data_IF_471775237640
#
_entry.id   IF_471775237640
#
_cell.length_a   1.000
_cell.length_b   1.000
_cell.length_c   1.000
_cell.angle_alpha   90.00
_cell.angle_beta   90.00
_cell.angle_gamma   90.00
#
_symmetry.space_group_name_H-M   'P 1'
#
loop_
_entity.id
_entity.type
_entity.pdbx_description
1 polymer ?
#
# COMPACT_ATOMS: atom_id res chain seq x y z
N UNK A 1 -25.92 -40.84 8.99
CA UNK A 1 -25.49 -41.71 9.71
C UNK A 1 -24.08 -40.56 10.61
N UNK A 2 -23.18 -40.93 9.24
CA UNK A 2 -21.96 -39.63 9.94
C UNK A 2 -22.05 -38.56 9.91
N UNK A 3 -22.98 -37.70 8.92
CA UNK A 3 -23.25 -36.52 9.53
C UNK A 3 -23.33 -36.03 11.42
N UNK A 4 -24.23 -37.37 11.74
CA UNK A 4 -24.59 -36.92 13.42
C UNK A 4 -23.11 -36.46 14.18
N UNK A 5 -22.26 -37.83 13.71
CA UNK A 5 -20.85 -38.01 14.80
C UNK A 5 -20.24 -36.82 14.41
N UNK A 6 -20.14 -36.07 13.21
CA UNK A 6 -19.67 -35.13 13.15
C UNK A 6 -20.32 -33.71 13.37
N UNK A 7 -21.87 -33.64 13.54
CA UNK A 7 -22.74 -32.43 14.33
C UNK A 7 -21.92 -32.54 15.71
N UNK A 8 -22.12 -33.60 16.45
CA UNK A 8 -21.84 -33.93 17.45
C UNK A 8 -20.71 -33.64 18.03
N UNK A 9 -19.54 -34.06 17.15
CA UNK A 9 -18.20 -33.85 17.52
C UNK A 9 -17.92 -31.92 17.71
N UNK A 10 -18.84 -31.58 16.70
CA UNK A 10 -17.90 -30.00 16.41
C UNK A 10 -19.22 -29.41 17.47
N UNK A 11 -20.27 -29.60 17.98
CA UNK A 11 -20.50 -29.12 19.45
C UNK A 11 -20.16 -29.53 20.61
N UNK A 12 -19.73 -30.43 21.00
CA UNK A 12 -18.43 -30.52 21.79
C UNK A 12 -17.21 -29.63 21.53
N UNK A 13 -16.39 -29.67 20.48
CA UNK A 13 -15.28 -29.20 20.51
C UNK A 13 -15.66 -27.54 20.96
N UNK A 14 -16.96 -27.20 20.57
CA UNK A 14 -17.44 -26.01 20.77
C UNK A 14 -17.68 -25.31 22.08
N UNK A 15 -17.99 -26.49 22.80
CA UNK A 15 -18.93 -26.72 23.53
C UNK A 15 -17.58 -26.28 25.33
N UNK A 16 -16.04 -27.07 24.38
CA UNK A 16 -14.84 -26.98 24.97
C UNK A 16 -14.07 -25.99 25.10
N UNK A 17 -13.91 -25.33 23.90
CA UNK A 17 -13.57 -23.62 23.72
C UNK A 17 -14.41 -23.01 24.50
N UNK A 18 -15.73 -23.05 24.69
CA UNK A 18 -16.38 -22.21 25.77
C UNK A 18 -16.00 -22.22 26.61
N UNK A 19 -15.84 -23.51 27.67
CA UNK A 19 -15.18 -23.77 28.67
C UNK A 19 -13.47 -23.25 28.90
N UNK A 20 -12.85 -23.13 28.15
CA UNK A 20 -12.12 -22.64 27.82
C UNK A 20 -11.53 -21.01 27.77
N UNK A 21 -12.25 -20.31 27.50
CA UNK A 21 -12.48 -19.13 27.54
C UNK A 21 -12.99 -18.47 28.84
N UNK A 22 -14.21 -19.46 29.02
CA UNK A 22 -14.68 -18.82 30.21
C UNK A 22 -13.86 -19.06 31.69
N UNK A 23 -12.98 -20.16 31.39
CA UNK A 23 -11.68 -20.51 32.61
C UNK A 23 -10.99 -19.22 32.33
N UNK A 24 -9.66 -18.93 31.11
CA UNK A 24 -8.93 -17.96 30.79
C UNK A 24 -9.29 -16.58 31.17
N UNK A 25 -10.74 -16.15 31.08
CA UNK A 25 -11.55 -15.02 31.40
C UNK A 25 -11.51 -15.09 32.62
N UNK A 26 -12.21 -15.90 33.34
CA UNK A 26 -11.77 -16.08 34.69
C UNK A 26 -10.63 -16.04 36.12
N UNK A 27 -9.56 -17.09 35.51
CA UNK A 27 -8.95 -17.07 35.72
C UNK A 27 -7.76 -15.91 36.42
N UNK A 28 -8.14 -14.29 35.68
CA UNK A 28 -6.91 -13.92 36.43
C UNK A 28 -7.93 -12.84 37.83
N UNK A 29 -9.41 -12.96 37.82
CA UNK A 29 -10.29 -12.91 38.86
C UNK A 29 -10.15 -13.98 39.83
N UNK A 30 -9.95 -15.34 39.63
CA UNK A 30 -9.73 -16.05 40.79
C UNK A 30 -7.74 -15.83 41.29
N UNK A 31 -7.42 -15.48 40.59
CA UNK A 31 -5.93 -14.96 40.85
C UNK A 31 -5.55 -14.15 41.96
N UNK A 32 -6.77 -12.88 41.82
CA UNK A 32 -7.09 -11.83 42.51
C UNK A 32 -7.27 -12.28 43.54
N UNK A 33 -8.31 -13.70 44.23
CA UNK A 33 -8.73 -13.79 44.81
C UNK A 33 -7.76 -15.00 45.90
N UNK A 34 -6.82 -15.01 45.31
CA UNK A 34 -5.61 -16.37 45.56
C UNK A 34 -4.62 -15.43 46.50
N UNK A 35 -4.92 -13.57 46.16
CA UNK A 35 -3.96 -12.99 46.98
C UNK A 35 -3.28 -13.80 48.76
N UNK A 36 -4.22 -14.65 48.95
CA UNK A 36 -3.75 -14.93 50.45
C UNK A 36 -3.12 -16.12 50.37
N UNK A 37 -1.76 -15.72 51.07
CA UNK A 37 -0.50 -16.88 50.72
C UNK A 37 -1.24 -18.51 50.80
N UNK A 38 -1.70 -18.89 49.59
CA UNK A 38 -1.56 -20.77 49.42
C UNK A 38 -0.20 -21.33 48.80
N UNK A 39 0.09 -22.14 48.99
CA UNK A 39 1.19 -23.13 48.40
C UNK A 39 0.78 -23.37 46.91
N UNK A 40 1.04 -22.72 46.04
CA UNK A 40 1.35 -23.53 44.01
C UNK A 40 0.01 -24.19 43.74
N UNK A 41 -0.79 -24.06 43.76
CA UNK A 41 -1.77 -24.37 43.13
C UNK A 41 -1.63 -25.10 41.78
N UNK A 42 -1.03 -24.79 41.03
CA UNK A 42 -0.35 -25.35 39.67
C UNK A 42 0.43 -26.74 40.12
N UNK A 43 1.08 -27.07 41.13
CA UNK A 43 1.23 -28.04 41.84
C UNK A 43 0.64 -29.07 41.94
N UNK A 44 -0.38 -28.68 43.02
CA UNK A 44 -1.30 -29.41 43.23
C UNK A 44 -2.85 -29.86 42.45
N UNK A 45 -3.21 -29.01 41.50
CA UNK A 45 -4.19 -29.53 40.68
C UNK A 45 -3.28 -30.42 39.12
N UNK A 46 -2.20 -30.32 39.57
CA UNK A 46 -1.17 -31.29 38.37
C UNK A 46 -1.06 -32.57 38.99
N UNK A 47 -0.88 -32.55 40.50
CA UNK A 47 -0.79 -33.93 41.50
C UNK A 47 -2.03 -34.55 41.42
N UNK A 48 -3.21 -33.50 41.49
CA UNK A 48 -4.18 -34.08 42.12
C UNK A 48 -5.14 -34.93 40.72
N UNK A 49 -4.78 -34.44 39.03
CA UNK A 49 -5.02 -35.38 38.10
C UNK A 49 -3.99 -36.21 37.88
N UNK A 50 -2.80 -36.45 38.47
CA UNK A 50 -1.99 -37.16 38.25
C UNK A 50 -2.57 -38.43 38.65
N UNK A 51 -2.65 -38.44 40.18
CA UNK A 51 -3.10 -39.47 41.47
C UNK A 51 -4.50 -39.85 41.02
N UNK A 52 -5.59 -38.98 40.20
CA UNK A 52 -6.83 -39.23 39.49
C UNK A 52 -6.80 -40.39 38.53
N UNK A 53 -5.16 -39.75 37.65
CA UNK A 53 -5.16 -40.56 36.22
C UNK A 53 -4.81 -41.92 36.46
N UNK A 54 -4.22 -41.63 37.30
CA UNK A 54 -2.98 -43.41 38.02
C UNK A 54 -4.12 -44.30 38.39
N UNK A 55 -5.16 -43.58 39.31
CA UNK A 55 -6.04 -44.58 39.38
C UNK A 55 -7.19 -45.40 38.44
N UNK A 56 -6.99 -44.75 37.46
CA UNK A 56 -7.93 -45.35 36.01
C UNK A 56 -6.53 -46.70 36.01
N UNK A 57 -7.18 -47.48 36.09
CA UNK A 57 -5.88 -48.70 35.22
C UNK A 57 -5.88 -48.34 33.53
N UNK A 58 -4.37 -47.93 33.59
CA UNK A 58 -4.13 -47.31 32.07
C UNK A 58 -3.82 -48.32 31.20
N UNK A 59 -4.02 -49.62 31.51
CA UNK A 59 -3.20 -50.75 31.03
C UNK A 59 -4.28 -50.88 29.33
N UNK A 60 -5.78 -50.67 29.89
CA UNK A 60 -6.64 -51.47 28.51
C UNK A 60 -7.34 -49.99 27.57
N UNK A 61 -7.39 -49.03 28.70
CA UNK A 61 -7.56 -48.15 27.99
C UNK A 61 -6.30 -47.28 26.77
N UNK A 62 -5.43 -46.81 27.27
CA UNK A 62 -4.29 -46.05 26.47
C UNK A 62 -4.16 -46.54 24.98
N UNK A 63 -4.05 -48.02 25.01
CA UNK A 63 -4.37 -48.12 23.38
C UNK A 63 -5.35 -48.51 22.87
N UNK A 64 -6.59 -48.26 23.00
CA UNK A 64 -8.05 -48.05 22.18
C UNK A 64 -7.93 -46.83 22.25
N UNK A 65 -7.59 -45.80 22.95
CA UNK A 65 -7.86 -44.63 22.93
C UNK A 65 -6.49 -43.97 21.84
N UNK A 66 -5.07 -44.58 21.34
CA UNK A 66 -4.30 -44.04 20.99
C UNK A 66 -4.76 -44.56 19.60
N UNK A 67 -5.56 -45.89 19.27
CA UNK A 67 -5.80 -46.24 18.01
C UNK A 67 -6.93 -45.18 17.59
N UNK A 68 -7.98 -44.77 18.26
CA UNK A 68 -8.77 -43.52 17.96
C UNK A 68 -8.50 -42.12 17.54
N UNK A 69 -7.53 -41.94 18.35
CA UNK A 69 -6.59 -40.14 18.15
C UNK A 69 -5.86 -40.83 16.58
N UNK A 70 -5.52 -42.03 16.24
CA UNK A 70 -4.78 -42.36 15.42
C UNK A 70 -5.72 -41.82 13.98
N UNK A 71 -7.28 -42.70 14.31
CA UNK A 71 -7.69 -42.73 13.20
C UNK A 71 -8.78 -40.93 13.34
N UNK A 72 -8.30 -40.61 14.38
CA UNK A 72 -8.87 -39.17 14.08
C UNK A 72 -8.03 -38.53 13.49
N UNK A 73 -6.98 -38.56 13.75
CA UNK A 73 -5.28 -37.80 12.85
C UNK A 73 -5.49 -38.31 11.35
N UNK A 74 -5.79 -38.98 11.23
CA UNK A 74 -6.17 -39.56 9.29
C UNK A 74 -7.09 -38.41 9.04
N UNK A 75 -8.16 -38.44 9.64
CA UNK A 75 -9.53 -37.71 9.57
C UNK A 75 -8.84 -36.26 9.20
N UNK A 76 -8.51 -35.95 10.41
CA UNK A 76 -7.86 -34.63 10.23
C UNK A 76 -6.50 -33.98 9.00
N UNK A 77 -6.01 -34.90 9.16
CA UNK A 77 -4.74 -34.61 7.44
C UNK A 77 -5.90 -34.59 6.10
N UNK A 78 -6.60 -35.38 5.95
CA UNK A 78 -7.54 -35.54 5.23
C UNK A 78 -8.80 -33.81 4.44
N UNK A 79 -8.81 -33.72 5.94
CA UNK A 79 -9.44 -32.19 6.52
C UNK A 79 -8.37 -31.18 5.66
N UNK A 80 -7.30 -31.39 6.49
CA UNK A 80 -6.28 -30.13 6.36
C UNK A 80 -6.00 -30.07 4.49
N UNK A 81 -5.77 -31.22 3.80
CA UNK A 81 -5.92 -31.38 2.59
C UNK A 81 -6.89 -30.93 1.63
N UNK A 82 -8.65 -30.82 2.36
CA UNK A 82 -9.42 -30.30 1.77
C UNK A 82 -9.57 -28.97 2.13
N UNK A 83 -9.12 -28.30 3.01
CA UNK A 83 -9.28 -27.16 3.12
C UNK A 83 -7.93 -26.65 2.25
N UNK A 84 -6.71 -26.89 2.49
CA UNK A 84 -5.60 -26.68 1.02
C UNK A 84 -6.45 -26.51 -0.04
N UNK A 85 -7.04 -27.50 -0.91
CA UNK A 85 -7.64 -27.55 -2.21
C UNK A 85 -8.83 -26.21 -2.31
N UNK A 86 -9.19 -26.00 -1.13
CA UNK A 86 -10.05 -24.94 -1.22
C UNK A 86 -9.62 -23.60 -0.83
N UNK A 87 -8.31 -23.32 -0.56
CA UNK A 87 -7.48 -22.30 -0.40
C UNK A 87 -6.79 -21.79 -2.34
N UNK A 88 -6.49 -22.77 -2.62
CA UNK A 88 -5.91 -22.51 -3.71
C UNK A 88 -7.04 -22.07 -4.68
N UNK A 89 -8.42 -23.20 -4.36
CA UNK A 89 -9.74 -22.21 -5.27
C UNK A 89 -9.81 -20.49 -4.76
N UNK A 90 -9.72 -20.29 -3.73
CA UNK A 90 -9.62 -18.88 -3.34
C UNK A 90 -8.26 -17.89 -3.60
N UNK A 91 -7.51 -18.42 -3.68
CA UNK A 91 -6.30 -17.61 -4.04
C UNK A 91 -6.00 -17.22 -5.65
N UNK A 92 -6.77 -18.52 -6.56
CA UNK A 92 -7.42 -18.32 -8.07
C UNK A 92 -8.44 -17.32 -8.08
N UNK A 93 -9.40 -17.39 -7.15
CA UNK A 93 -10.24 -16.25 -7.62
C UNK A 93 -9.50 -14.70 -6.96
N UNK A 94 -9.07 -14.49 -6.01
CA UNK A 94 -8.50 -13.57 -5.36
C UNK A 94 -7.63 -12.82 -6.87
N UNK A 95 -6.73 -13.65 -7.31
CA UNK A 95 -5.64 -13.00 -8.03
C UNK A 95 -6.83 -12.51 -9.49
N UNK A 96 -7.70 -13.27 -9.69
CA UNK A 96 -8.38 -13.26 -11.03
C UNK A 96 -9.43 -11.49 -10.68
N UNK A 97 -9.57 -11.35 -9.79
CA UNK A 97 -10.23 -9.95 -8.75
C UNK A 97 -9.05 -8.80 -8.76
N UNK A 98 -8.00 -9.29 -8.62
CA UNK A 98 -7.14 -8.37 -8.60
C UNK A 98 -6.82 -7.83 -9.97
N UNK A 99 -6.37 -9.10 -11.07
CA UNK A 99 -6.23 -8.48 -12.49
C UNK A 99 -7.79 -7.60 -13.01
N UNK A 100 -8.46 -8.01 -12.86
CA UNK A 100 -9.78 -7.74 -13.23
C UNK A 100 -9.60 -5.80 -12.50
N UNK A 101 -9.83 -5.70 -11.40
CA UNK A 101 -9.23 -4.35 -10.95
C UNK A 101 -8.73 -3.76 -11.21
N UNK A 102 -7.33 -3.96 -11.31
CA UNK A 102 -6.22 -3.34 -12.12
C UNK A 102 -6.48 -2.91 -13.50
N UNK A 103 -7.08 -3.72 -14.40
CA UNK A 103 -7.91 -3.54 -15.45
C UNK A 103 -8.41 -2.17 -16.00
N UNK A 104 -9.53 -2.62 -14.89
CA UNK A 104 -11.08 -1.41 -14.15
C UNK A 104 -10.52 -0.16 -13.51
N UNK A 105 -8.78 -0.21 -13.19
CA UNK A 105 -8.45 0.88 -12.64
C UNK A 105 -7.67 1.86 -13.74
N UNK A 106 -7.10 0.97 -14.39
CA UNK A 106 -6.59 1.66 -15.61
C UNK A 106 -7.86 2.64 -16.50
N UNK A 107 -8.72 1.67 -16.31
CA UNK A 107 -9.68 1.76 -17.81
C UNK A 107 -10.32 3.56 -17.37
N UNK A 108 -10.43 3.56 -16.11
CA UNK A 108 -11.06 4.80 -15.21
C UNK A 108 -10.25 5.99 -15.37
N UNK A 109 -8.78 5.51 -15.19
CA UNK A 109 -7.73 6.40 -15.27
C UNK A 109 -7.62 6.69 -16.16
N UNK A 110 -7.65 6.40 -17.38
CA UNK A 110 -7.93 6.93 -18.73
C UNK A 110 -8.97 7.48 -19.11
N UNK A 111 -10.13 7.17 -18.87
CA UNK A 111 -11.13 8.20 -18.94
C UNK A 111 -11.19 9.73 -18.29
N UNK A 112 -10.58 9.53 -17.23
CA UNK A 112 -10.44 10.86 -16.32
C UNK A 112 -9.30 11.59 -17.46
N UNK A 113 -8.12 10.86 -17.44
CA UNK A 113 -7.13 11.98 -18.31
C UNK A 113 -7.43 12.39 -19.98
N UNK A 114 -8.41 11.69 -20.66
CA UNK A 114 -9.16 12.30 -21.82
C UNK A 114 -10.20 13.05 -21.03
N UNK A 115 -11.06 12.99 -20.72
CA UNK A 115 -12.01 14.36 -19.90
C UNK A 115 -11.37 15.85 -19.49
N UNK A 116 -10.30 15.37 -18.74
CA UNK A 116 -9.01 16.42 -18.55
C UNK A 116 -8.76 17.15 -19.84
N UNK A 117 -8.35 16.48 -20.97
CA UNK A 117 -7.81 16.61 -22.47
C UNK A 117 -8.71 17.64 -22.79
N UNK A 118 -9.88 17.26 -22.89
CA UNK A 118 -11.06 18.04 -23.30
C UNK A 118 -11.23 19.04 -22.80
N UNK A 119 -11.45 19.31 -21.65
CA UNK A 119 -11.34 20.76 -20.39
C UNK A 119 -10.32 21.37 -21.04
N UNK A 120 -9.55 21.40 -21.02
CA UNK A 120 -7.87 21.70 -21.45
C UNK A 120 -8.36 22.30 -22.80
N UNK A 121 -8.93 21.63 -23.33
CA UNK A 121 -8.87 22.02 -24.89
C UNK A 121 -10.40 22.88 -25.36
N UNK A 122 -10.97 23.12 -24.36
CA UNK A 122 -12.18 23.87 -24.10
C UNK A 122 -11.81 25.16 -24.08
N UNK A 123 -10.70 25.13 -22.38
CA UNK A 123 -10.29 26.42 -21.99
C UNK A 123 -9.43 26.77 -23.10
N UNK A 124 -8.39 26.34 -23.61
CA UNK A 124 -7.57 27.19 -24.98
C UNK A 124 -8.29 27.88 -25.88
N UNK A 125 -9.52 26.55 -26.68
CA UNK A 125 -10.53 27.52 -27.40
C UNK A 125 -11.02 28.64 -26.86
N UNK A 126 -11.43 28.84 -25.51
CA UNK A 126 -11.70 30.07 -24.98
C UNK A 126 -10.72 31.19 -25.01
N UNK A 127 -9.91 31.39 -24.58
CA UNK A 127 -8.58 31.70 -24.61
C UNK A 127 -8.45 32.61 -25.85
N UNK A 128 -8.30 31.68 -27.22
CA UNK A 128 -7.93 32.16 -28.37
C UNK A 128 -8.93 32.85 -28.71
N UNK A 129 -10.56 32.41 -28.62
CA UNK A 129 -11.59 33.56 -28.60
C UNK A 129 -11.28 35.04 -28.52
N UNK A 130 -11.40 35.09 -27.11
CA UNK A 130 -10.84 36.17 -26.07
C UNK A 130 -9.89 37.09 -26.40
N UNK A 131 -8.65 36.20 -26.99
CA UNK A 131 -7.89 37.08 -27.59
C UNK A 131 -7.94 37.45 -28.93
N UNK A 132 -8.70 36.69 -29.31
CA UNK A 132 -8.83 37.71 -30.90
C UNK A 132 -10.11 38.31 -30.97
N UNK A 133 -10.30 39.09 -30.23
CA UNK A 133 -11.70 39.71 -29.72
C UNK A 133 -10.53 40.97 -28.95
N UNK A 134 -9.96 41.27 -28.11
CA UNK A 134 -8.95 41.32 -27.70
C UNK A 134 -8.10 42.24 -28.72
N UNK A 135 -7.06 41.51 -30.03
CA UNK A 135 -7.07 42.19 -31.11
C UNK A 135 -7.73 43.04 -31.68
N UNK A 136 -9.15 42.35 -31.85
CA UNK A 136 -10.07 43.27 -32.47
C UNK A 136 -10.60 44.31 -32.36
N UNK A 137 -10.66 44.33 -31.17
CA UNK A 137 -10.91 45.95 -30.07
C UNK A 137 -9.77 46.99 -30.22
N UNK A 138 -8.33 46.44 -29.92
CA UNK A 138 -6.91 47.26 -30.13
C UNK A 138 -7.07 47.55 -31.66
N UNK A 139 -7.29 46.58 -32.80
CA UNK A 139 -7.18 46.96 -34.20
C UNK A 139 -8.02 48.44 -34.42
N UNK A 140 -9.53 48.47 -33.58
CA UNK A 140 -10.68 49.21 -33.97
C UNK A 140 -9.94 50.10 -32.84
N UNK A 141 -9.57 50.03 -32.01
CA UNK A 141 -9.05 51.59 -31.24
C UNK A 141 -7.23 52.13 -32.18
N UNK A 142 -6.83 51.55 -32.62
CA UNK A 142 -5.57 51.85 -33.45
C UNK A 142 -6.38 52.58 -34.69
N UNK A 143 -7.27 51.92 -35.43
CA UNK A 143 -7.95 52.61 -36.32
C UNK A 143 -8.43 53.84 -36.31
N UNK A 144 -9.38 53.61 -35.13
CA UNK A 144 -10.12 55.15 -34.82
C UNK A 144 -8.94 56.06 -34.51
N UNK A 145 -7.47 55.92 -33.65
CA UNK A 145 -6.34 56.81 -32.97
C UNK A 145 -5.52 56.83 -35.06
N UNK A 146 -5.60 56.15 -36.04
CA UNK A 146 -4.95 56.38 -37.43
C UNK A 146 -5.91 57.68 -37.78
N UNK A 147 -6.97 57.78 -37.67
CA UNK A 147 -8.11 58.29 -38.15
C UNK A 147 -8.04 59.75 -37.80
N UNK A 148 -8.11 59.61 -36.60
CA UNK A 148 -7.46 60.60 -35.58
C UNK A 148 -5.99 61.81 -35.69
N UNK A 149 -5.17 60.50 -35.75
CA UNK A 149 -3.56 61.02 -35.70
C UNK A 149 -3.36 61.25 -37.64
N UNK A 150 -4.24 61.26 -38.74
CA UNK A 150 -4.46 61.36 -39.48
C UNK A 150 -4.94 62.92 -39.73
N UNK A 151 -6.33 63.32 -38.94
CA UNK A 151 -6.87 64.53 -39.02
C UNK A 151 -5.63 65.53 -38.06
N UNK A 152 -5.12 65.27 -36.55
CA UNK A 152 -4.06 65.40 -36.39
C UNK A 152 -2.87 66.04 -37.30
N UNK A 153 -2.08 64.91 -38.25
CA UNK A 153 -1.35 65.57 -39.00
C UNK A 153 -1.88 66.58 -40.22
N UNK A 154 -2.84 66.90 -40.34
CA UNK A 154 -3.42 67.45 -41.24
C UNK A 154 -3.28 68.96 -40.40
N UNK A 155 -3.26 68.58 -39.21
CA UNK A 155 -3.81 70.22 -38.25
C UNK A 155 -2.05 70.71 -37.84
N UNK A 156 -1.02 69.28 -37.76
CA UNK A 156 0.09 69.95 -37.16
C UNK A 156 1.60 70.00 -38.36
N UNK A 157 0.83 70.13 -39.50
CA UNK A 157 1.63 70.52 -41.00
C UNK A 157 2.06 72.25 -40.30
N UNK A 158 1.32 72.95 -39.91
CA UNK A 158 1.61 73.67 -38.73
C UNK A 158 2.47 74.62 -38.47
N UNK A 159 3.09 73.69 -37.52
CA UNK A 159 4.17 74.06 -36.41
C UNK A 159 5.24 73.01 -35.97
N UNK A 160 6.04 73.22 -35.67
CA UNK A 160 7.53 72.29 -35.84
C UNK A 160 8.09 72.15 -34.58
N UNK A 161 8.60 71.37 -34.33
CA UNK A 161 9.31 70.74 -33.34
C UNK A 161 9.14 70.94 -31.74
N UNK A 162 10.04 70.01 -31.19
CA UNK A 162 11.09 69.37 -30.61
C UNK A 162 10.79 68.13 -29.51
N UNK A 163 12.04 66.63 -29.78
CA UNK A 163 12.26 66.15 -28.05
C UNK A 163 11.49 64.73 -27.88
N UNK A 164 12.48 64.23 -27.60
CA UNK A 164 12.87 62.54 -27.50
C UNK A 164 13.34 62.42 -25.94
N UNK A 165 13.69 61.06 -25.60
CA UNK A 165 12.77 60.20 -25.28
C UNK A 165 13.38 59.22 -24.02
N UNK A 166 13.18 58.05 -23.58
CA UNK A 166 13.07 56.94 -23.03
C UNK A 166 12.55 57.06 -21.06
N UNK A 167 12.10 55.95 -20.93
CA UNK A 167 12.62 54.58 -19.74
C UNK A 167 11.27 53.53 -19.88
N UNK A 168 12.04 52.34 -19.44
CA UNK A 168 11.57 50.84 -19.57
C UNK A 168 10.73 50.73 -18.36
N UNK A 169 9.82 49.65 -18.07
CA UNK A 169 9.78 49.41 -16.94
C UNK A 169 10.12 48.11 -17.07
N UNK A 170 11.09 47.50 -16.80
CA UNK A 170 11.17 46.03 -16.29
C UNK A 170 10.41 45.26 -15.58
N UNK A 171 10.48 44.12 -15.64
CA UNK A 171 10.18 42.92 -14.65
C UNK A 171 9.21 42.76 -13.35
N UNK A 172 7.58 42.82 -13.37
CA UNK A 172 6.83 42.41 -12.09
C UNK A 172 7.23 40.46 -12.40
N UNK A 173 7.78 40.30 -10.61
CA UNK A 173 8.05 38.74 -10.49
C UNK A 173 6.61 38.13 -10.53
N UNK A 174 6.09 37.32 -11.38
CA UNK A 174 5.10 36.37 -11.08
C UNK A 174 5.46 35.11 -10.27
N UNK A 175 4.72 35.37 -9.43
CA UNK A 175 4.23 34.56 -8.42
C UNK A 175 2.88 33.96 -8.68
N UNK A 176 3.23 32.97 -9.19
CA UNK A 176 2.77 31.61 -9.92
C UNK A 176 1.85 30.41 -8.29
N UNK A 177 0.78 30.58 -7.50
CA UNK A 177 0.11 29.95 -6.43
C UNK A 177 0.59 28.18 -6.66
N UNK A 178 1.66 27.73 -5.89
CA UNK A 178 1.63 25.99 -6.17
C UNK A 178 0.31 25.31 -5.81
N UNK A 179 -0.24 24.34 -6.04
CA UNK A 179 -1.39 23.76 -6.00
C UNK A 179 -0.90 22.62 -4.69
N UNK A 180 -1.89 22.69 -3.45
CA UNK A 180 -1.20 21.93 -2.65
C UNK A 180 -1.26 20.29 -3.43
N UNK A 181 -0.19 19.77 -2.98
CA UNK A 181 0.25 18.55 -3.52
C UNK A 181 -0.40 17.54 -3.03
N UNK A 182 -1.38 16.49 -3.38
CA UNK A 182 -2.19 15.10 -2.95
C UNK A 182 -0.66 14.01 -2.97
N UNK A 183 -1.14 13.45 -1.96
CA UNK A 183 0.31 12.18 -1.46
C UNK A 183 1.22 11.46 -2.39
N UNK A 184 0.92 12.22 -3.73
CA UNK A 184 2.24 11.77 -4.88
C UNK A 184 3.15 10.81 -4.39
N UNK A 185 3.29 9.92 -4.13
CA UNK A 185 4.93 9.76 -3.74
C UNK A 185 5.96 10.02 -4.80
N UNK A 186 6.30 11.03 -4.56
CA UNK A 186 7.40 11.51 -5.49
C UNK A 186 8.46 10.78 -5.98
N UNK A 187 8.15 10.68 -7.13
CA UNK A 187 9.80 9.33 -7.57
C UNK A 187 10.66 10.39 -7.70
N UNK A 188 11.42 9.88 -6.97
CA UNK A 188 12.59 11.14 -7.23
C UNK A 188 13.08 10.78 -8.75
N UNK A 189 13.73 11.58 -9.07
CA UNK A 189 14.17 11.69 -10.14
C UNK A 189 15.38 10.51 -10.41
N UNK A 190 16.38 10.63 -9.38
CA UNK A 190 17.20 8.98 -9.15
C UNK A 190 16.17 7.87 -9.29
N UNK A 191 15.00 7.68 -8.58
CA UNK A 191 14.68 6.58 -8.82
C UNK A 191 14.11 6.01 -10.30
N UNK A 192 13.75 7.00 -10.69
CA UNK A 192 12.94 6.98 -12.39
C UNK A 192 13.76 6.31 -12.82
N UNK A 193 15.51 7.10 -12.72
CA UNK A 193 16.65 6.74 -13.86
C UNK A 193 16.60 5.41 -13.58
N UNK A 194 16.09 4.34 -12.48
CA UNK A 194 16.73 2.75 -12.19
C UNK A 194 15.40 2.16 -12.97
N UNK A 195 14.39 2.92 -12.51
CA UNK A 195 13.28 2.26 -13.01
C UNK A 195 13.30 2.25 -14.49
N UNK A 196 13.51 2.81 -15.40
CA UNK A 196 14.01 3.04 -16.76
C UNK A 196 14.91 2.39 -16.93
N UNK A 197 15.96 2.32 -16.71
CA UNK A 197 17.05 1.14 -16.86
C UNK A 197 16.60 -0.02 -16.27
N UNK A 198 15.91 -0.50 -15.64
CA UNK A 198 15.34 -1.96 -15.60
C UNK A 198 14.39 -2.26 -16.85
N UNK A 199 13.31 -1.29 -17.00
CA UNK A 199 12.81 -1.62 -18.26
C UNK A 199 13.41 -2.05 -19.42
N UNK A 200 14.39 -1.33 -19.47
CA UNK A 200 15.11 -1.59 -20.96
C UNK A 200 16.00 -2.85 -20.46
N UNK A 201 16.99 -3.03 -19.33
CA UNK A 201 17.26 -4.43 -19.45
C UNK A 201 17.19 -5.07 -17.72
N UNK A 202 15.81 -5.83 -18.19
CA UNK A 202 15.17 -6.18 -16.77
C UNK A 202 15.60 -7.80 -15.73
N UNK A 203 16.78 -7.98 -16.49
CA UNK A 203 18.60 -8.49 -15.84
C UNK A 203 19.47 -7.82 -15.24
N UNK A 204 19.22 -6.17 -14.99
CA UNK A 204 20.33 -5.66 -14.47
C UNK A 204 20.33 -5.61 -13.06
N UNK A 205 21.17 -6.83 -12.31
CA UNK A 205 21.29 -7.07 -10.80
C UNK A 205 21.64 -5.30 -10.49
N UNK A 206 22.40 -4.61 -10.93
CA UNK A 206 23.32 -2.84 -10.44
C UNK A 206 22.03 -2.18 -10.42
N UNK A 207 21.18 -1.74 -11.56
CA UNK A 207 19.84 -0.92 -11.38
C UNK A 207 19.06 -1.55 -10.13
N UNK A 208 18.23 -2.62 -9.97
CA UNK A 208 18.00 -3.24 -8.73
C UNK A 208 18.32 -2.85 -7.56
N UNK A 209 19.85 -2.81 -7.37
CA UNK A 209 20.69 -3.10 -6.29
C UNK A 209 20.47 -1.19 -5.88
N UNK A 210 20.67 -0.62 -7.00
CA UNK A 210 20.77 0.93 -6.81
C UNK A 210 18.83 1.68 -6.46
N UNK A 211 17.84 0.88 -7.17
CA UNK A 211 16.65 1.22 -6.89
C UNK A 211 16.28 0.33 -4.89
N UNK A 212 16.93 -0.63 -5.00
CA UNK A 212 16.29 -0.95 -3.57
C UNK A 212 17.44 0.03 -2.03
N UNK A 213 18.45 0.49 -2.52
CA UNK A 213 19.00 1.34 -1.81
C UNK A 213 18.27 2.56 -1.70
N UNK A 214 17.69 3.60 -3.02
CA UNK A 214 16.97 4.52 -2.89
C UNK A 214 16.02 4.25 -1.59
N UNK A 215 14.99 2.97 -1.48
CA UNK A 215 14.19 2.82 -0.86
C UNK A 215 14.41 2.39 0.69
N UNK A 216 15.58 1.67 0.92
CA UNK A 216 16.33 1.58 1.99
C UNK A 216 16.58 3.18 2.74
N UNK A 217 17.20 4.34 1.89
CA UNK A 217 17.61 5.33 2.51
C UNK A 217 16.28 5.78 2.92
N UNK A 218 15.34 5.49 2.10
CA UNK A 218 13.74 6.74 2.69
C UNK A 218 12.90 5.98 3.86
N UNK A 219 13.60 4.88 4.59
CA UNK A 219 13.40 4.12 5.76
C UNK A 219 11.83 3.53 5.20
N UNK A 220 11.44 3.22 4.11
CA UNK A 220 10.24 2.44 3.41
C UNK A 220 11.31 0.90 3.17
N UNK A 221 11.29 0.40 4.34
CA UNK A 221 11.94 -1.23 4.83
C UNK A 221 10.55 -2.43 4.70
N UNK A 222 9.55 -1.79 3.92
CA UNK A 222 8.90 -2.76 3.32
C UNK A 222 9.08 -2.81 2.15
N UNK A 223 8.98 -1.84 1.52
CA UNK A 223 9.21 -1.75 -0.17
C UNK A 223 11.14 -2.71 -0.42
N UNK A 224 11.80 -2.01 0.09
CA UNK A 224 13.27 -1.73 0.31
C UNK A 224 13.13 -3.54 0.52
N UNK A 225 12.99 -4.28 0.62
CA UNK A 225 12.53 -5.96 1.79
C UNK A 225 12.13 -6.10 0.39
N UNK A 226 10.96 -6.31 -0.08
CA UNK A 226 10.70 -6.68 -1.88
C UNK A 226 11.36 -6.42 -2.93
N UNK A 227 12.32 -5.32 -2.69
CA UNK A 227 13.38 -4.92 -3.72
C UNK A 227 14.51 -5.71 -3.27
N UNK A 228 14.83 -6.40 -2.24
CA UNK A 228 16.31 -6.58 -2.28
C UNK A 228 15.79 -8.16 -2.51
N UNK A 229 15.25 -8.83 -2.42
CA UNK A 229 14.45 -10.36 -2.60
C UNK A 229 14.80 -10.66 -4.29
N UNK A 230 14.06 -9.10 -4.70
CA UNK A 230 14.50 -9.84 -6.66
C UNK A 230 15.48 -9.75 -6.82
N UNK A 231 16.63 -8.56 -6.27
CA UNK A 231 18.20 -8.68 -6.36
C UNK A 231 18.41 -10.22 -6.36
N UNK A 232 18.34 -11.04 -4.86
CA UNK A 232 18.56 -11.92 -4.28
C UNK A 232 17.64 -13.00 -5.67
N UNK A 233 17.48 -12.96 -6.14
CA UNK A 233 16.68 -13.78 -7.66
C UNK A 233 17.77 -13.99 -8.39
N UNK A 234 18.05 -12.86 -8.98
CA UNK A 234 18.62 -12.52 -10.16
C UNK A 234 20.26 -13.11 -9.99
N UNK A 235 20.90 -12.42 -8.77
CA UNK A 235 22.52 -13.27 -8.25
C UNK A 235 21.84 -12.94 -6.79
N UNK A 236 21.55 -14.83 -6.42
CA UNK A 236 21.54 -15.05 -4.91
C UNK A 236 23.19 -15.64 -4.25
N UNK A 237 23.91 -14.93 -5.08
CA UNK A 237 25.46 -14.73 -4.32
C UNK A 237 25.92 -13.67 -4.02
N UNK A 238 25.12 -12.52 -3.95
CA UNK A 238 25.16 -11.58 -3.34
C UNK A 238 25.30 -11.25 -1.52
N UNK A 239 25.89 -11.46 -1.25
CA UNK A 239 26.30 -11.06 0.69
C UNK A 239 25.98 -9.70 0.61
N UNK A 240 26.08 -8.73 -0.16
CA UNK A 240 25.65 -7.58 0.51
C UNK A 240 24.31 -7.07 0.20
N UNK A 241 23.73 -7.48 -0.18
CA UNK A 241 22.38 -8.06 -0.41
C UNK A 241 21.64 -8.68 0.64
N UNK A 242 21.81 -9.52 1.08
CA UNK A 242 22.08 -10.59 1.82
C UNK A 242 22.14 -9.92 3.48
N UNK A 243 23.01 -8.75 4.02
CA UNK A 243 23.10 -8.44 4.94
C UNK A 243 22.15 -7.24 5.14
N UNK A 244 22.10 -6.17 4.00
CA UNK A 244 21.01 -5.40 3.67
C UNK A 244 19.68 -6.15 4.50
N UNK A 245 19.24 -6.85 3.82
CA UNK A 245 17.75 -7.55 3.71
C UNK A 245 17.84 -7.88 5.62
N UNK A 246 19.25 -8.64 6.36
CA UNK A 246 18.83 -9.02 7.75
C UNK A 246 18.69 -7.69 8.57
N UNK A 247 19.61 -6.85 7.78
CA UNK A 247 19.73 -5.36 8.48
C UNK A 247 18.24 -5.29 8.60
N UNK A 248 17.33 -5.03 7.96
CA UNK A 248 16.21 -4.87 8.24
C UNK A 248 14.72 -5.68 8.86
N UNK A 249 15.47 -7.05 8.92
CA UNK A 249 14.88 -7.99 9.18
C UNK A 249 14.89 -7.68 11.40
N UNK A 250 16.00 -7.24 11.36
CA UNK A 250 16.91 -6.86 12.76
C UNK A 250 15.78 -5.88 13.74
N UNK A 251 15.82 -4.75 12.68
CA UNK A 251 14.98 -3.36 12.77
C UNK A 251 13.81 -3.44 13.14
N UNK A 252 13.10 -4.63 12.75
CA UNK A 252 11.54 -4.67 13.14
C UNK A 252 11.32 -5.55 14.15
N UNK A 253 12.31 -6.60 14.72
CA UNK A 253 12.53 -7.36 15.78
C UNK A 253 12.29 -6.51 17.28
N UNK A 254 13.02 -5.06 16.71
CA UNK A 254 13.30 -4.17 18.51
C UNK A 254 12.30 -3.43 18.39
N UNK A 255 10.99 -2.96 17.21
CA UNK A 255 10.10 -2.19 17.60
C UNK A 255 8.73 -3.40 18.74
N UNK A 256 9.04 -4.46 18.54
CA UNK A 256 7.80 -4.96 19.41
C UNK A 256 8.30 -5.30 21.04
N UNK A 257 8.81 -4.94 21.68
CA UNK A 257 9.15 -4.46 22.50
C UNK A 257 9.67 -3.22 22.93
N UNK A 258 8.07 -2.84 23.29
CA UNK A 258 7.99 -1.67 24.54
C UNK A 258 6.26 -1.60 24.62
#
# INVERSE_FOLDING_TARGET
MPWIILFGATLFAGGMVGILVIVFRKVPTLAKLSSEKQPSLNGKLSEEIKTRLSGLKYSNFLPVFLSQLEKSLRKFRLAILKIDNLFVSWIKQARDKSDTWTIRSRAWMEHRRLKKKEETQVLEKLDKTEVSQTIQRIEKEVAKDEDNAFKEKVEIVNSVEEASPMAEPAAVEIFEPQPEEEEILTVSEEEKKYIDAIAQNPKDVESYRALCDIYFNQQSYSDARACFRQVLKLDPTDETTRAKLESIKGLRGGKKNK
#
